data_IF_755495247013
#
_entry.id   IF_755495247013
#
_cell.length_a   1.000
_cell.length_b   1.000
_cell.length_c   1.000
_cell.angle_alpha   90.00
_cell.angle_beta   90.00
_cell.angle_gamma   90.00
#
_symmetry.space_group_name_H-M   'P 1'
#
loop_
_entity.id
_entity.type
_entity.pdbx_description
1 polymer ?
#
# COMPACT_ATOMS: atom_id res chain seq x y z
N UNK A 1 -29.64 -0.65 -9.75
CA UNK A 1 -29.06 -1.54 -10.80
C UNK A 1 -28.32 -2.43 -10.87
N UNK A 2 -28.42 -3.92 -11.52
CA UNK A 2 -27.57 -4.99 -11.54
C UNK A 2 -27.29 -4.89 -12.84
N UNK A 3 -25.74 -5.06 -13.21
CA UNK A 3 -24.91 -4.78 -14.28
C UNK A 3 -24.85 -6.57 -15.28
N UNK A 4 -25.61 -7.23 -14.04
CA UNK A 4 -25.14 -8.76 -14.27
C UNK A 4 -23.93 -9.35 -13.49
N UNK A 5 -22.81 -11.00 -14.03
CA UNK A 5 -21.56 -10.83 -14.09
C UNK A 5 -21.01 -10.31 -14.86
N UNK A 6 -19.67 -10.20 -14.17
CA UNK A 6 -18.44 -9.72 -15.01
C UNK A 6 -17.61 -10.76 -15.67
N UNK A 7 -18.37 -11.46 -16.31
CA UNK A 7 -17.82 -12.92 -17.41
C UNK A 7 -17.10 -12.33 -18.92
N UNK A 8 -17.55 -11.04 -19.54
CA UNK A 8 -16.84 -10.80 -20.55
C UNK A 8 -15.68 -10.48 -20.57
N UNK A 9 -14.84 -11.20 -21.28
CA UNK A 9 -12.92 -10.98 -21.65
C UNK A 9 -13.17 -10.20 -22.77
N UNK A 10 -11.91 -9.00 -22.48
CA UNK A 10 -11.64 -8.35 -23.18
C UNK A 10 -10.39 -9.17 -24.83
N UNK A 11 -11.06 -9.01 -25.78
CA UNK A 11 -10.24 -9.93 -26.67
C UNK A 11 -8.40 -9.57 -27.10
N UNK A 12 -8.02 -8.25 -26.29
CA UNK A 12 -6.41 -7.89 -26.12
C UNK A 12 -5.85 -8.86 -24.55
N UNK A 13 -6.83 -8.72 -23.38
CA UNK A 13 -5.94 -8.56 -22.69
C UNK A 13 -6.80 -9.31 -21.58
N UNK A 14 -7.77 -10.20 -21.98
CA UNK A 14 -8.67 -10.79 -21.05
C UNK A 14 -8.99 -10.68 -19.38
N UNK A 15 -8.85 -9.14 -19.67
CA UNK A 15 -9.80 -8.46 -18.70
C UNK A 15 -11.19 -8.83 -18.10
N UNK A 16 -11.97 -9.04 -17.65
CA UNK A 16 -13.31 -9.35 -17.61
C UNK A 16 -13.78 -7.74 -17.39
N UNK A 17 -14.96 -7.84 -18.06
CA UNK A 17 -15.68 -7.18 -18.05
C UNK A 17 -17.31 -7.16 -18.14
N UNK A 18 -18.14 -6.26 -17.58
CA UNK A 18 -19.63 -6.09 -17.56
C UNK A 18 -20.18 -5.69 -19.28
N UNK A 19 -20.96 -6.76 -19.92
CA UNK A 19 -21.33 -6.74 -21.14
C UNK A 19 -21.99 -5.17 -21.50
N UNK A 20 -22.12 -4.18 -20.57
CA UNK A 20 -22.77 -2.87 -20.53
C UNK A 20 -21.56 -2.10 -20.78
N UNK A 21 -20.54 -2.39 -20.33
CA UNK A 21 -19.33 -1.15 -20.23
C UNK A 21 -18.69 -1.63 -21.75
N UNK A 22 -19.41 -2.22 -22.57
CA UNK A 22 -18.83 -2.33 -23.88
C UNK A 22 -18.96 -0.93 -24.70
N UNK A 23 -18.12 -0.45 -25.47
CA UNK A 23 -18.55 0.93 -26.19
C UNK A 23 -19.58 0.51 -27.20
N UNK A 24 -20.01 1.95 -27.12
CA UNK A 24 -21.18 1.91 -28.46
C UNK A 24 -21.01 1.31 -29.20
N UNK A 25 -20.33 1.86 -30.22
CA UNK A 25 -19.71 1.38 -31.87
C UNK A 25 -19.63 -0.11 -31.78
N UNK A 26 -19.65 -1.25 -30.36
CA UNK A 26 -19.30 -2.54 -31.01
C UNK A 26 -20.48 -3.78 -30.48
N UNK A 27 -20.61 -4.48 -31.32
CA UNK A 27 -21.93 -5.07 -30.94
C UNK A 27 -21.61 -6.18 -29.50
N UNK A 28 -23.28 -6.96 -29.52
CA UNK A 28 -23.50 -7.76 -28.21
C UNK A 28 -22.64 -9.14 -28.59
N UNK A 29 -22.37 -9.76 -29.91
CA UNK A 29 -21.86 -10.54 -30.41
C UNK A 29 -20.29 -10.59 -30.56
N UNK A 30 -19.72 -9.33 -30.43
CA UNK A 30 -17.80 -8.80 -30.47
C UNK A 30 -18.04 -7.90 -29.76
N UNK A 31 -17.84 -8.02 -28.63
CA UNK A 31 -17.89 -6.77 -27.64
C UNK A 31 -16.49 -5.90 -27.16
N UNK A 32 -16.43 -4.77 -27.40
CA UNK A 32 -15.16 -4.18 -26.93
C UNK A 32 -15.09 -3.21 -25.69
N UNK A 33 -13.82 -3.26 -25.59
CA UNK A 33 -13.45 -2.38 -23.98
C UNK A 33 -12.64 -1.68 -24.35
N UNK A 34 -13.22 -0.01 -23.95
CA UNK A 34 -11.92 0.91 -23.94
C UNK A 34 -10.60 1.04 -22.62
N UNK A 35 -11.56 0.08 -21.45
CA UNK A 35 -10.96 0.76 -20.50
C UNK A 35 -10.10 0.08 -19.83
N UNK A 36 -9.53 -1.29 -20.09
CA UNK A 36 -8.99 -2.10 -19.90
C UNK A 36 -7.29 -2.14 -20.28
N UNK A 37 -7.24 -1.82 -22.37
CA UNK A 37 -6.16 -2.03 -22.84
C UNK A 37 -6.21 -0.99 -23.86
N UNK A 38 -7.19 -0.34 -23.60
CA UNK A 38 -7.60 0.93 -24.99
C UNK A 38 -7.19 0.11 -26.28
N UNK A 39 -8.29 -0.81 -26.48
CA UNK A 39 -8.15 -1.62 -27.52
C UNK A 39 -7.01 -2.40 -27.99
N UNK A 40 -6.07 -3.00 -27.02
CA UNK A 40 -4.88 -3.47 -27.11
C UNK A 40 -3.72 -2.45 -27.96
N UNK A 41 -3.98 -0.98 -27.60
CA UNK A 41 -3.10 0.05 -27.70
C UNK A 41 -2.07 -0.04 -26.34
N UNK A 42 -2.64 -0.72 -25.00
CA UNK A 42 -1.87 -1.25 -24.07
C UNK A 42 -1.71 -2.26 -23.50
N UNK A 43 -0.76 -3.11 -23.81
CA UNK A 43 0.12 -4.54 -23.22
C UNK A 43 0.66 -4.15 -21.84
N UNK A 44 -0.72 -4.57 -20.78
CA UNK A 44 -0.40 -4.67 -19.21
C UNK A 44 0.33 -6.36 -18.90
N UNK A 45 1.19 -5.76 -18.35
CA UNK A 45 1.64 -7.34 -17.95
C UNK A 45 0.78 -8.43 -17.33
N UNK A 46 0.81 -8.96 -17.49
CA UNK A 46 0.30 -9.86 -16.52
C UNK A 46 0.37 -10.05 -15.18
N UNK A 47 -0.72 -10.18 -14.09
CA UNK A 47 -0.16 -10.43 -12.62
C UNK A 47 0.29 -11.80 -12.34
N UNK A 48 1.47 -11.35 -11.39
CA UNK A 48 1.80 -12.62 -10.92
C UNK A 48 0.84 -13.22 -9.79
N UNK A 49 0.98 -14.56 -10.02
CA UNK A 49 -0.25 -15.39 -8.89
C UNK A 49 0.32 -14.95 -7.18
N UNK A 50 -0.58 -14.36 -6.51
CA UNK A 50 -0.36 -14.27 -5.12
C UNK A 50 0.04 -15.53 -4.70
N UNK A 51 1.27 -15.08 -3.15
CA UNK A 51 1.75 -16.31 -2.57
C UNK A 51 1.00 -17.06 -1.87
N UNK A 52 1.19 -18.11 -1.40
CA UNK A 52 -0.30 -19.07 -0.43
C UNK A 52 0.25 -18.39 1.14
N UNK A 53 -0.86 -17.78 1.89
CA UNK A 53 -2.34 -18.17 1.30
C UNK A 53 -3.11 -17.68 0.87
N UNK A 54 -2.79 -16.81 0.40
CA UNK A 54 -3.40 -15.38 -0.21
C UNK A 54 -4.37 -16.03 -1.65
N UNK A 55 -3.36 -16.45 -2.18
CA UNK A 55 -4.19 -17.14 -3.60
C UNK A 55 -5.72 -18.36 -2.95
N UNK A 56 -5.46 -19.18 -2.33
CA UNK A 56 -6.78 -20.08 -1.84
C UNK A 56 -7.50 -18.91 -1.59
N UNK A 57 -7.12 -17.84 -0.76
CA UNK A 57 -8.20 -16.74 0.26
C UNK A 57 -8.90 -16.18 -0.99
N UNK A 58 -8.41 -15.69 -2.32
CA UNK A 58 -8.64 -15.13 -3.22
C UNK A 58 -9.61 -16.04 -4.29
N UNK A 59 -9.28 -17.31 -4.49
CA UNK A 59 -9.96 -17.67 -5.25
C UNK A 59 -10.49 -19.25 -5.04
N UNK A 60 -10.23 -19.62 -3.69
CA UNK A 60 -11.35 -20.32 -2.63
C UNK A 60 -12.87 -20.13 -2.90
N UNK A 61 -13.57 -21.56 -2.32
CA UNK A 61 -15.02 -21.03 -2.33
C UNK A 61 -15.42 -21.92 -0.62
N UNK A 62 -14.73 -21.83 -0.03
CA UNK A 62 -14.98 -22.28 1.00
C UNK A 62 -15.51 -21.05 2.42
N UNK A 63 -15.59 -21.66 3.23
CA UNK A 63 -16.34 -20.84 4.01
C UNK A 63 -15.41 -19.49 4.89
N UNK A 64 -13.79 -19.57 4.78
CA UNK A 64 -12.46 -18.89 5.39
C UNK A 64 -12.41 -18.07 3.66
N UNK A 65 -12.13 -18.74 2.66
CA UNK A 65 -12.23 -17.47 1.55
C UNK A 65 -13.22 -16.73 1.12
N UNK A 66 -14.56 -16.86 1.83
CA UNK A 66 -16.00 -16.38 1.61
C UNK A 66 -15.76 -14.80 2.85
N UNK A 67 -15.27 -15.59 4.04
CA UNK A 67 -15.50 -14.47 5.07
C UNK A 67 -14.13 -13.81 4.41
N UNK A 68 -12.75 -14.13 4.39
CA UNK A 68 -11.82 -13.16 3.93
C UNK A 68 -12.17 -12.19 2.87
N UNK A 69 -12.99 -12.79 1.31
CA UNK A 69 -13.44 -11.89 0.71
C UNK A 69 -14.49 -10.85 0.90
N UNK A 70 -15.14 -11.20 1.81
CA UNK A 70 -16.26 -10.04 2.50
C UNK A 70 -15.76 -8.88 3.03
N UNK A 71 -14.39 -9.57 3.90
CA UNK A 71 -14.07 -8.45 4.72
C UNK A 71 -12.27 -8.41 4.46
N UNK A 72 -12.25 -8.27 2.97
CA UNK A 72 -11.05 -7.64 2.50
C UNK A 72 -10.02 -6.81 2.50
N UNK A 73 -11.07 -5.73 2.48
CA UNK A 73 -10.39 -4.32 2.82
C UNK A 73 -9.63 -4.07 4.34
N UNK A 74 -10.82 -4.98 5.23
CA UNK A 74 -10.25 -4.76 6.77
C UNK A 74 -9.01 -5.38 6.61
N UNK A 75 -8.82 -6.95 6.41
CA UNK A 75 -7.60 -7.25 6.50
C UNK A 75 -6.38 -6.71 5.58
N UNK A 76 -6.70 -6.29 4.58
CA UNK A 76 -5.92 -5.27 3.78
C UNK A 76 -5.48 -4.02 5.12
N UNK A 77 -6.14 -2.95 5.46
CA UNK A 77 -6.17 -2.26 6.26
C UNK A 77 -4.96 -2.90 7.70
N UNK A 78 -5.61 -3.83 7.96
CA UNK A 78 -4.54 -4.04 9.46
C UNK A 78 -3.06 -4.70 9.08
N UNK A 79 -2.87 -4.60 7.99
CA UNK A 79 -1.11 -4.82 7.31
C UNK A 79 -0.66 -3.60 6.27
N UNK A 80 -1.62 -2.69 6.30
CA UNK A 80 -1.17 -1.64 5.60
C UNK A 80 0.07 -0.34 6.72
N UNK A 81 1.18 -0.38 5.33
CA UNK A 81 2.38 -0.19 6.31
C UNK A 81 2.16 1.58 6.54
N UNK A 82 1.23 2.46 5.78
CA UNK A 82 0.64 3.82 5.86
C UNK A 82 -0.36 3.63 6.24
N UNK A 83 -0.64 4.92 6.90
CA UNK A 83 -2.14 5.65 7.14
C UNK A 83 -2.65 6.49 6.18
N UNK A 84 -3.97 6.61 5.81
CA UNK A 84 -4.59 7.22 5.76
C UNK A 84 -4.81 9.00 5.91
N UNK A 85 -4.30 9.46 5.03
CA UNK A 85 -4.45 11.07 5.26
C UNK A 85 -5.31 11.89 4.49
N UNK A 86 -5.96 12.52 4.84
CA UNK A 86 -7.10 13.60 4.26
C UNK A 86 -6.95 14.66 4.45
N UNK A 87 -6.42 15.89 3.43
CA UNK A 87 -5.80 17.14 3.83
C UNK A 87 -7.88 17.90 4.33
N UNK A 88 -7.52 18.03 5.46
CA UNK A 88 -8.95 18.78 6.01
C UNK A 88 -8.45 20.39 6.00
N UNK A 89 -9.43 20.70 5.44
CA UNK A 89 -10.06 22.20 5.96
C UNK A 89 -11.15 22.18 7.03
N UNK A 90 -10.52 22.38 8.00
CA UNK A 90 -10.85 22.51 9.46
C UNK A 90 -11.97 23.88 9.24
N UNK A 91 -11.82 24.52 8.24
CA UNK A 91 -12.90 25.77 7.94
C UNK A 91 -14.04 25.48 8.19
N UNK A 92 -15.19 24.27 7.51
CA UNK A 92 -16.28 23.72 7.03
C UNK A 92 -16.69 23.41 8.44
N UNK A 93 -16.12 23.22 9.53
CA UNK A 93 -17.00 22.38 10.62
C UNK A 93 -17.27 24.32 11.73
N UNK A 94 -17.17 24.75 11.00
CA UNK A 94 -17.04 26.11 11.95
C UNK A 94 -18.73 26.15 12.73
N UNK A 95 -19.88 25.75 12.67
CA UNK A 95 -21.18 25.60 12.60
C UNK A 95 -21.33 24.93 13.75
N UNK A 96 -20.28 23.67 14.41
CA UNK A 96 -20.98 23.29 15.54
C UNK A 96 -20.96 21.58 15.11
N UNK A 97 -21.06 21.21 16.31
CA UNK A 97 -21.20 19.11 15.89
C UNK A 97 -22.62 18.87 15.64
N UNK A 98 -23.64 19.25 15.43
CA UNK A 98 -24.75 18.98 14.88
C UNK A 98 -24.74 19.32 13.40
N UNK A 99 -23.78 19.64 12.68
CA UNK A 99 -23.67 19.86 11.12
C UNK A 99 -22.29 19.32 10.60
N UNK A 100 -21.58 18.39 11.07
CA UNK A 100 -20.69 18.11 10.80
C UNK A 100 -20.16 17.23 9.46
N UNK A 101 -19.64 18.04 8.63
CA UNK A 101 -19.43 17.74 7.81
C UNK A 101 -18.38 17.05 7.48
N UNK A 102 -17.91 15.45 6.93
CA UNK A 102 -16.55 15.10 6.26
C UNK A 102 -16.44 15.75 4.48
N UNK A 103 -15.95 16.34 4.52
CA UNK A 103 -15.26 16.92 2.88
C UNK A 103 -13.79 16.72 2.89
N UNK A 104 -13.55 15.56 1.67
CA UNK A 104 -12.16 15.03 1.43
C UNK A 104 -12.04 16.75 0.42
N UNK A 105 -11.18 17.46 0.82
CA UNK A 105 -10.58 18.74 -0.23
C UNK A 105 -9.20 18.47 -0.87
N UNK A 106 -9.12 17.98 -2.23
CA UNK A 106 -7.95 17.74 -2.77
C UNK A 106 -7.49 16.21 -2.24
N UNK A 107 -6.16 15.49 -2.81
CA UNK A 107 -6.03 14.36 -2.94
C UNK A 107 -5.97 13.64 -1.58
N UNK A 108 -6.12 12.46 -1.75
CA UNK A 108 -5.80 10.91 -0.71
C UNK A 108 -4.47 11.16 -0.71
N UNK A 109 -3.98 11.05 0.70
CA UNK A 109 -2.63 11.26 0.88
C UNK A 109 -1.82 9.64 2.00
N UNK A 110 -1.28 9.06 1.37
CA UNK A 110 -0.37 7.90 2.35
C UNK A 110 0.45 8.99 3.41
N UNK A 111 0.08 8.78 4.71
CA UNK A 111 1.04 9.33 5.98
C UNK A 111 1.90 7.94 6.34
N UNK A 112 3.30 8.95 6.11
CA UNK A 112 4.07 7.49 7.22
C UNK A 112 4.60 8.29 8.60
N UNK A 113 4.42 7.01 9.54
CA UNK A 113 4.60 7.59 10.73
C UNK A 113 6.15 7.33 11.31
N UNK A 114 6.25 7.89 12.28
CA UNK A 114 7.33 7.42 12.94
C UNK A 114 7.88 5.74 12.77
N UNK A 115 8.83 4.81 12.72
CA UNK A 115 9.34 3.58 13.35
C UNK A 115 9.27 3.16 14.50
N UNK A 116 8.98 3.57 15.50
CA UNK A 116 8.69 3.48 16.68
C UNK A 116 7.76 4.19 17.21
N UNK A 117 7.06 3.19 17.85
CA UNK A 117 5.78 4.46 18.87
C UNK A 117 5.73 4.56 20.00
N UNK A 118 5.65 6.55 19.59
CA UNK A 118 5.94 6.63 21.44
C UNK A 118 5.24 5.97 22.49
N UNK A 119 6.29 6.67 24.10
CA UNK A 119 6.00 5.11 25.15
C UNK A 119 4.13 5.54 25.43
N UNK A 120 3.44 4.20 26.11
CA UNK A 120 2.51 4.25 26.38
C UNK A 120 1.69 4.01 24.84
N UNK A 121 2.02 3.96 24.10
CA UNK A 121 1.12 4.15 22.59
C UNK A 121 1.53 2.82 22.24
N UNK A 122 0.40 2.08 22.05
CA UNK A 122 0.13 0.84 21.45
C UNK A 122 0.84 0.98 19.83
N UNK A 123 1.53 0.21 19.06
CA UNK A 123 2.06 0.35 17.50
C UNK A 123 1.47 0.32 16.70
N UNK A 124 1.40 1.07 15.51
CA UNK A 124 0.26 0.80 14.38
C UNK A 124 1.57 1.14 12.95
N UNK A 125 -0.17 0.20 11.95
CA UNK A 125 1.20 0.31 10.64
C UNK A 125 2.23 0.03 10.57
N UNK A 126 3.68 0.57 9.97
CA UNK A 126 4.77 0.42 9.70
C UNK A 126 5.54 -0.17 11.20
N UNK A 127 5.27 0.47 12.40
CA UNK A 127 5.73 0.39 13.88
C UNK A 127 5.35 -1.56 13.85
N UNK A 128 4.27 -2.14 13.42
CA UNK A 128 4.10 -3.55 13.81
C UNK A 128 5.07 -4.70 13.25
N UNK A 129 5.80 -3.92 11.97
CA UNK A 129 6.93 -5.27 11.77
C UNK A 129 7.89 -4.94 12.07
N UNK A 130 8.11 -4.44 12.80
CA UNK A 130 9.75 -3.64 13.85
C UNK A 130 9.31 -4.67 15.20
N UNK A 131 8.61 -5.17 16.09
CA UNK A 131 7.83 -6.07 16.94
C UNK A 131 7.85 -7.73 17.18
N UNK A 132 8.00 -8.25 17.97
CA UNK A 132 8.00 -9.64 18.20
C UNK A 132 7.08 -10.23 16.94
N UNK A 133 6.50 -11.01 15.85
CA UNK A 133 5.64 -10.70 15.10
C UNK A 133 4.19 -11.29 15.98
N UNK A 134 4.33 -12.32 17.29
CA UNK A 134 3.63 -12.45 17.95
C UNK A 134 2.70 -11.58 18.81
N UNK A 135 3.67 -10.62 19.10
CA UNK A 135 3.30 -9.20 20.05
C UNK A 135 2.57 -8.62 18.36
N UNK A 136 2.92 -8.31 17.65
CA UNK A 136 2.31 -7.64 16.51
C UNK A 136 0.86 -8.49 16.23
N UNK A 137 0.92 -9.18 15.91
CA UNK A 137 -0.20 -10.31 15.30
C UNK A 137 -1.27 -9.88 16.98
N UNK A 138 -0.62 -10.33 17.61
CA UNK A 138 -2.05 -9.83 19.43
C UNK A 138 -2.49 -8.13 19.13
N UNK A 139 -1.44 -7.03 19.09
CA UNK A 139 -2.01 -5.88 18.49
C UNK A 139 -3.15 -5.78 17.18
N UNK A 140 -2.83 -6.59 15.89
CA UNK A 140 -3.53 -6.27 15.19
C UNK A 140 -4.94 -7.09 15.27
N UNK A 141 -4.90 -7.79 16.30
CA UNK A 141 -6.10 -8.52 16.77
C UNK A 141 -7.13 -7.49 17.31
N UNK A 142 -6.29 -7.36 18.51
CA UNK A 142 -6.76 -6.22 19.35
C UNK A 142 -7.81 -5.00 18.37
N UNK A 143 -7.40 -4.79 17.54
CA UNK A 143 -7.86 -3.53 16.44
C UNK A 143 -8.82 -4.07 15.63
N UNK A 144 -9.23 -5.33 15.13
CA UNK A 144 -9.39 -5.91 14.32
C UNK A 144 -10.47 -7.79 14.54
N UNK A 145 -11.01 -7.30 15.73
CA UNK A 145 -11.63 -7.85 16.50
C UNK A 145 -12.86 -9.30 16.27
N UNK A 146 -12.96 -8.62 14.76
CA UNK A 146 -13.96 -9.22 13.49
C UNK A 146 -13.38 -10.33 12.78
N UNK A 147 -12.85 -10.15 12.68
CA UNK A 147 -11.76 -10.94 11.93
C UNK A 147 -10.67 -12.55 12.28
N UNK A 148 -10.62 -13.31 11.46
CA UNK A 148 -10.77 -14.69 11.56
C UNK A 148 -9.00 -14.43 12.16
N UNK A 149 -8.39 -14.89 13.44
CA UNK A 149 -6.98 -14.94 13.50
C UNK A 149 -6.41 -15.81 12.86
N UNK A 150 -6.50 -16.98 12.69
CA UNK A 150 -6.31 -18.00 11.95
C UNK A 150 -5.55 -17.42 10.19
N UNK A 151 -6.25 -16.95 9.94
CA UNK A 151 -6.29 -16.23 8.17
C UNK A 151 -5.72 -14.65 8.53
N UNK A 152 -5.32 -13.90 9.58
CA UNK A 152 -4.37 -13.25 10.02
C UNK A 152 -3.17 -13.93 10.27
N UNK A 153 -3.05 -14.79 11.12
CA UNK A 153 -1.54 -15.15 11.22
C UNK A 153 -1.03 -15.80 10.22
N UNK A 154 -1.65 -16.23 9.53
CA UNK A 154 -1.40 -16.95 8.15
C UNK A 154 -1.01 -15.76 6.80
N UNK A 155 -1.59 -14.73 7.08
CA UNK A 155 -1.35 -13.80 5.93
C UNK A 155 -0.41 -12.75 6.40
N UNK A 156 0.29 -12.82 8.07
CA UNK A 156 1.10 -11.96 8.44
C UNK A 156 2.38 -12.58 8.35
N UNK A 157 2.15 -13.62 8.41
CA UNK A 157 3.55 -14.57 7.81
C UNK A 157 3.77 -15.64 6.36
N UNK A 158 2.84 -14.86 5.72
CA UNK A 158 3.47 -14.63 4.52
C UNK A 158 3.98 -13.40 4.11
N UNK A 159 3.19 -11.93 4.75
CA UNK A 159 3.95 -10.91 4.42
C UNK A 159 5.09 -10.78 4.89
N UNK A 160 5.25 -11.19 6.17
CA UNK A 160 6.78 -11.48 6.68
C UNK A 160 8.03 -11.80 6.18
N UNK A 161 7.71 -13.09 5.31
CA UNK A 161 8.43 -13.93 4.12
C UNK A 161 8.46 -13.14 3.02
N UNK A 162 7.68 -12.62 2.20
CA UNK A 162 7.22 -12.15 0.32
C UNK A 162 7.41 -10.70 0.56
N UNK A 163 6.76 -9.69 1.36
CA UNK A 163 6.76 -8.50 0.83
C UNK A 163 7.64 -7.74 1.09
N UNK A 164 8.14 -7.25 0.19
CA UNK A 164 10.02 -6.29 0.06
C UNK A 164 10.07 -5.38 1.41
N UNK A 165 8.95 -4.05 1.23
CA UNK A 165 9.08 -3.61 2.21
C UNK A 165 9.02 -3.73 3.62
N UNK A 166 9.01 -5.13 3.88
CA UNK A 166 8.86 -5.62 5.81
C UNK A 166 10.23 -5.33 5.92
N UNK A 167 11.73 -5.96 5.29
CA UNK A 167 12.89 -6.23 5.31
C UNK A 167 13.35 -4.41 4.84
N UNK A 168 12.95 -3.72 4.15
CA UNK A 168 13.40 -2.15 4.10
C UNK A 168 12.99 -1.67 5.34
N UNK A 169 12.01 -1.57 5.89
CA UNK A 169 12.29 -1.05 6.92
C UNK A 169 12.29 -1.40 8.30
N UNK A 170 12.54 -2.15 8.58
CA UNK A 170 13.74 -3.33 9.39
C UNK A 170 14.75 -2.58 9.60
N UNK A 171 15.45 -2.84 8.26
CA UNK A 171 16.80 -2.27 8.05
C UNK A 171 16.75 -0.90 8.10
N UNK A 172 15.73 0.23 7.92
CA UNK A 172 15.11 1.59 8.00
C UNK A 172 15.42 1.96 9.91
N UNK A 173 15.38 1.15 10.61
CA UNK A 173 14.38 0.94 11.69
C UNK A 173 16.19 0.54 12.81
N UNK A 174 16.78 -0.36 12.31
CA UNK A 174 18.05 -0.39 12.63
C UNK A 174 19.11 0.38 12.62
N UNK A 175 19.09 0.78 11.03
CA UNK A 175 19.90 2.02 10.97
C UNK A 175 19.88 3.18 11.86
N UNK A 176 18.35 3.49 12.51
CA UNK A 176 18.07 4.76 12.90
C UNK A 176 18.09 4.34 14.35
N UNK A 177 18.39 3.14 14.75
CA UNK A 177 18.76 3.24 16.55
C UNK A 177 20.33 3.04 16.72
N UNK A 178 21.16 2.28 15.32
CA UNK A 178 22.73 2.37 15.40
C UNK A 178 22.82 4.08 15.59
N UNK A 179 22.52 5.05 14.72
CA UNK A 179 22.70 6.44 14.78
C UNK A 179 22.44 7.27 16.14
N UNK A 180 21.46 6.42 17.28
CA UNK A 180 21.56 6.54 18.49
C UNK A 180 21.30 8.20 18.54
N UNK A 181 21.66 8.71 19.26
CA UNK A 181 21.18 10.31 19.96
C UNK A 181 21.86 11.27 19.11
N UNK A 182 21.92 10.96 17.76
CA UNK A 182 22.11 12.04 16.99
C UNK A 182 20.81 13.11 16.71
N UNK A 183 21.00 14.75 16.35
CA UNK A 183 19.91 15.09 16.24
C UNK A 183 19.03 15.05 15.10
N UNK A 184 17.89 14.22 14.99
CA UNK A 184 17.01 13.80 14.22
C UNK A 184 17.62 13.25 13.28
N UNK A 185 17.79 11.40 13.36
CA UNK A 185 18.92 10.86 12.27
C UNK A 185 17.59 10.52 11.38
N UNK A 186 17.74 10.93 10.34
CA UNK A 186 16.73 10.61 9.03
C UNK A 186 17.27 9.31 8.22
N UNK A 187 16.09 8.31 7.63
CA UNK A 187 16.51 7.30 7.01
C UNK A 187 15.60 7.83 5.58
N UNK A 188 16.49 8.14 3.96
CA UNK A 188 15.78 8.22 2.83
C UNK A 188 15.35 6.99 1.91
N UNK A 189 14.01 6.79 1.90
CA UNK A 189 14.06 5.02 1.09
C UNK A 189 14.08 5.71 -0.34
N UNK A 190 15.06 5.48 -1.21
CA UNK A 190 15.01 6.38 -2.59
C UNK A 190 14.63 4.50 -3.52
N UNK A 191 14.13 5.43 -4.26
CA UNK A 191 13.93 4.23 -5.52
C UNK A 191 15.00 4.96 -6.71
N UNK A 192 16.12 4.13 -6.82
CA UNK A 192 17.17 4.12 -7.39
C UNK A 192 17.27 4.28 -8.64
N UNK A 193 17.55 5.12 -10.01
CA UNK A 193 17.82 5.52 -11.20
C UNK A 193 19.21 4.49 -12.12
N UNK A 194 18.63 3.23 -12.52
CA UNK A 194 19.68 2.87 -13.15
C UNK A 194 19.55 1.36 -13.68
N UNK A 195 18.98 0.54 -12.66
CA UNK A 195 18.56 -0.96 -12.98
C UNK A 195 17.37 -1.05 -14.39
N UNK A 196 17.29 -1.50 -15.42
CA UNK A 196 16.45 -1.68 -16.21
C UNK A 196 14.66 -2.17 -15.12
N UNK A 197 14.09 -1.31 -15.03
CA UNK A 197 12.67 -0.69 -14.34
C UNK A 197 11.84 -1.60 -14.90
N UNK A 198 12.15 -2.31 -15.98
CA UNK A 198 11.45 -3.26 -16.38
C UNK A 198 11.51 -4.58 -16.05
N UNK A 199 12.59 -5.06 -15.26
CA UNK A 199 12.79 -5.77 -14.67
C UNK A 199 12.36 -5.76 -12.79
N UNK A 200 11.71 -6.88 -12.10
CA UNK A 200 11.51 -6.46 -10.56
C UNK A 200 12.75 -6.72 -9.95
N UNK A 201 13.42 -5.19 -9.95
CA UNK A 201 14.60 -5.28 -9.14
C UNK A 201 14.36 -5.26 -7.51
N UNK A 202 15.30 -6.21 -7.22
CA UNK A 202 15.12 -6.17 -5.69
C UNK A 202 15.15 -5.01 -4.89
N UNK A 203 14.91 -4.60 -4.33
CA UNK A 203 14.70 -3.56 -3.38
C UNK A 203 15.97 -4.35 -2.75
N UNK A 204 17.13 -3.91 -2.97
CA UNK A 204 18.81 -4.14 -1.89
C UNK A 204 18.99 -3.02 -1.01
N UNK A 205 19.43 -3.22 0.15
CA UNK A 205 19.97 -2.40 0.99
C UNK A 205 20.45 -1.21 0.21
N UNK A 206 20.93 -0.62 -1.09
CA UNK A 206 21.12 0.44 -1.74
C UNK A 206 20.17 1.15 -1.70
N UNK A 207 18.66 0.86 -1.39
CA UNK A 207 17.72 1.74 -1.28
C UNK A 207 17.48 2.97 -0.12
N UNK A 208 18.21 2.26 0.94
CA UNK A 208 18.47 3.07 2.13
C UNK A 208 19.32 3.81 2.29
N UNK A 209 19.23 5.40 2.03
CA UNK A 209 20.35 5.93 2.21
C UNK A 209 20.16 7.03 3.56
N UNK A 210 21.12 6.98 4.57
CA UNK A 210 21.29 7.69 5.90
C UNK A 210 21.52 9.39 5.44
N UNK A 211 20.54 10.35 6.20
CA UNK A 211 20.69 11.54 6.41
C UNK A 211 20.65 11.87 6.96
N UNK A 212 21.87 12.87 7.22
CA UNK A 212 22.22 13.47 8.36
C UNK A 212 22.35 15.25 8.20
N UNK A 213 21.50 15.58 9.38
CA UNK A 213 20.86 16.85 9.81
C UNK A 213 22.04 17.87 9.12
N UNK A 214 22.02 18.73 7.60
CA UNK A 214 22.63 19.17 6.81
C UNK A 214 22.01 19.33 5.65
N UNK A 215 22.01 20.61 5.29
CA UNK A 215 21.20 21.27 4.01
C UNK A 215 20.20 20.88 3.28
N UNK A 216 19.66 19.72 3.69
CA UNK A 216 18.32 19.06 3.10
C UNK A 216 18.07 19.55 1.66
N UNK A 217 18.54 19.14 0.96
CA UNK A 217 18.57 19.18 -0.49
C UNK A 217 17.29 18.74 -0.99
N UNK A 218 16.17 19.47 -1.20
CA UNK A 218 15.00 19.01 -1.31
C UNK A 218 14.81 17.96 -1.81
N UNK A 219 13.80 17.46 -1.18
CA UNK A 219 13.21 15.92 -1.45
C UNK A 219 12.69 16.14 -2.48
N UNK A 220 12.97 15.02 -3.50
CA UNK A 220 12.51 14.90 -4.80
C UNK A 220 11.10 14.14 -4.39
N UNK A 221 9.82 14.23 -4.96
CA UNK A 221 8.50 13.99 -4.91
C UNK A 221 8.54 12.49 -4.76
N UNK A 222 9.77 11.54 -4.80
CA UNK A 222 9.77 10.33 -4.99
C UNK A 222 10.86 9.79 -4.35
N UNK A 223 10.99 10.67 -2.81
CA UNK A 223 11.56 10.20 -1.76
C UNK A 223 10.60 9.77 -0.70
N UNK A 224 10.92 8.69 -0.08
CA UNK A 224 10.31 8.44 1.54
C UNK A 224 11.43 8.73 2.37
N UNK A 225 10.58 9.30 3.73
CA UNK A 225 11.72 9.34 4.41
C UNK A 225 11.01 9.30 5.97
N UNK A 226 11.78 8.35 6.42
CA UNK A 226 11.50 7.67 8.05
C UNK A 226 12.15 7.81 9.06
N UNK A 227 11.80 8.24 9.99
CA UNK A 227 12.49 8.80 11.35
C UNK A 227 12.21 7.61 12.68
N UNK A 228 13.45 7.57 13.30
CA UNK A 228 13.23 6.47 14.68
C UNK A 228 11.69 7.21 15.66
N UNK A 229 12.04 8.45 15.80
CA UNK A 229 10.85 8.82 17.19
C UNK A 229 10.34 10.44 16.33
N UNK A 230 9.11 10.90 16.54
CA UNK A 230 8.93 11.79 16.09
C UNK A 230 8.86 12.75 17.49
N UNK A 231 9.94 13.72 17.29
CA UNK A 231 9.34 15.27 18.23
C UNK A 231 7.85 15.18 18.40
N UNK A 232 7.69 15.93 19.93
CA UNK A 232 6.16 15.97 19.70
C UNK A 232 5.53 17.22 18.80
N UNK A 233 4.73 16.83 17.99
CA UNK A 233 3.92 17.37 17.37
C UNK A 233 4.99 17.79 15.78
N UNK A 234 5.48 16.73 15.47
CA UNK A 234 5.98 16.87 14.11
C UNK A 234 4.98 16.14 13.03
N UNK A 235 4.75 16.31 12.38
CA UNK A 235 3.65 15.94 10.86
C UNK A 235 3.79 15.19 10.26
N UNK A 236 3.14 14.06 10.07
CA UNK A 236 3.12 12.47 9.68
C UNK A 236 3.88 13.16 7.95
N UNK A 237 4.69 12.09 7.73
CA UNK A 237 5.48 12.46 6.54
C UNK A 237 4.38 11.87 5.10
N UNK A 238 4.48 12.90 4.54
CA UNK A 238 3.48 12.69 2.81
C UNK A 238 4.26 11.94 1.92
N UNK A 239 3.66 10.52 1.84
CA UNK A 239 4.20 9.79 0.34
C UNK A 239 3.81 10.23 -0.86
N UNK A 240 4.07 10.93 -1.77
CA UNK A 240 3.63 11.50 -3.21
C UNK A 240 2.30 9.90 -3.81
N UNK A 241 1.53 10.50 -3.38
CA UNK A 241 0.51 9.20 -5.13
C UNK A 241 1.66 9.28 -6.17
N UNK A 242 2.61 10.23 -6.74
CA UNK A 242 3.56 9.67 -7.95
C UNK A 242 4.42 8.73 -7.74
N UNK A 243 4.86 8.10 -6.18
CA UNK A 243 5.73 6.85 -5.62
C UNK A 243 5.29 6.06 -6.16
N UNK A 244 6.46 5.05 -6.78
CA UNK A 244 6.00 3.40 -7.13
C UNK A 244 5.44 2.86 -5.46
N UNK A 245 6.11 3.04 -4.65
CA UNK A 245 5.63 2.65 -3.54
C UNK A 245 4.41 2.93 -2.59
N UNK A 246 3.62 3.96 -3.26
CA UNK A 246 2.38 4.52 -2.58
C UNK A 246 1.33 3.57 -2.35
N UNK A 247 1.18 2.65 -3.72
CA UNK A 247 -0.26 1.83 -3.73
C UNK A 247 0.29 0.61 -3.08
N UNK A 248 1.52 0.08 -3.22
CA UNK A 248 1.73 -1.19 -2.08
C UNK A 248 2.14 -0.77 -0.95
N UNK A 249 2.69 0.03 -0.43
CA UNK A 249 2.50 0.26 1.27
C UNK A 249 1.01 0.38 1.97
N UNK A 250 0.14 1.00 0.98
CA UNK A 250 -1.27 0.96 1.69
C UNK A 250 -2.26 -0.38 1.16
N UNK A 251 -1.99 -0.99 0.07
CA UNK A 251 -3.00 -2.23 -0.60
C UNK A 251 -1.86 -3.18 -0.54
N UNK A 252 -1.31 -3.50 0.54
CA UNK A 252 0.05 -4.45 0.89
C UNK A 252 -0.70 -5.87 0.60
N UNK A 253 -1.82 -6.18 0.73
CA UNK A 253 -2.61 -7.59 0.02
C UNK A 253 -3.03 -8.17 -1.35
N UNK A 254 -2.93 -6.74 -1.96
CA UNK A 254 -3.07 -6.27 -3.64
C UNK A 254 -1.71 -6.31 -4.28
N UNK A 255 -0.57 -5.95 -3.51
CA UNK A 255 0.94 -5.71 -4.06
C UNK A 255 1.84 -6.87 -3.03
N UNK A 256 1.10 -8.47 -2.62
CA UNK A 256 1.85 -9.23 -1.90
C UNK A 256 3.98 -9.73 -2.47
N UNK A 257 4.12 -9.09 -3.36
CA UNK A 257 5.08 -9.43 -4.15
C UNK A 257 6.22 -8.40 -4.37
N UNK A 258 6.91 -8.11 -4.97
CA UNK A 258 8.08 -6.77 -5.26
C UNK A 258 7.17 -5.94 -6.46
N UNK A 259 6.10 -5.54 -6.53
CA UNK A 259 5.18 -4.86 -7.68
C UNK A 259 5.58 -3.16 -6.81
N UNK A 260 5.74 -2.56 -7.75
CA UNK A 260 5.64 -0.70 -7.80
C UNK A 260 4.00 -0.78 -8.29
N UNK A 261 3.66 0.19 -7.51
CA UNK A 261 2.07 0.60 -8.13
C UNK A 261 2.42 1.83 -9.16
N UNK A 262 1.57 2.57 -9.57
CA UNK A 262 1.55 3.28 -10.58
C UNK A 262 2.59 4.52 -10.13
N UNK A 263 3.63 5.40 -11.16
CA UNK A 263 4.78 6.19 -10.93
C UNK A 263 4.61 6.54 -12.26
N UNK A 264 5.02 7.87 -12.43
CA UNK A 264 5.27 8.69 -13.72
C UNK A 264 5.83 8.25 -15.27
N UNK A 265 7.01 7.03 -14.78
CA UNK A 265 7.97 6.40 -15.24
C UNK A 265 7.48 5.18 -15.83
N UNK A 266 6.09 4.71 -15.80
CA UNK A 266 5.89 3.17 -15.81
C UNK A 266 5.39 3.21 -17.37
N UNK A 267 5.94 2.89 -17.95
CA UNK A 267 5.74 2.36 -19.42
C UNK A 267 4.82 1.27 -19.64
N UNK A 268 3.99 1.18 -20.43
CA UNK A 268 3.36 0.28 -21.07
C UNK A 268 3.50 0.13 -22.12
N UNK A 269 3.14 -1.19 -22.65
CA UNK A 269 3.81 -1.86 -24.17
C UNK A 269 2.25 -1.62 -24.80
#
# INVERSE_FOLDING_TARGET
HSCGQMTVACEHCNALHWLSEKISESCNALPRFGTCCSHGKVQLRPLTEPPQPLHRLLVGADAQAQEFCTHITQYNAAFAFTSLGVSDNKNINRHGPNAWVFRILGQLCNLSEALTAPDGIHPSYSQLYMYDPTIALQQQMNRNSSLHRDTMESLQAMLTNSHPYTEIYKHAHETLEELGDMDNPMVRLRVLPGDDRRRYNLPTADEVAVVLPGDGSEGNRCDIILHNRTASNSPLMRISDMHPAYSPLYFVLLFPHREHGWHPDLTLR
#
